data_IF_496473019655
#
_entry.id   IF_496473019655
#
_cell.length_a   1.000
_cell.length_b   1.000
_cell.length_c   1.000
_cell.angle_alpha   90.00
_cell.angle_beta   90.00
_cell.angle_gamma   90.00
#
_symmetry.space_group_name_H-M   'P 1'
#
loop_
_entity.id
_entity.type
_entity.pdbx_description
1 polymer ?
#
# COMPACT_ATOMS: atom_id res chain seq x y z
N UNK A 1 24.56 -19.38 -20.90
CA UNK A 1 25.09 -17.89 -21.30
C UNK A 1 24.34 -17.17 -21.38
N UNK A 2 24.07 -16.00 -21.29
CA UNK A 2 22.71 -15.10 -20.83
C UNK A 2 21.06 -15.40 -21.31
N UNK A 3 20.15 -15.38 -20.48
CA UNK A 3 18.97 -14.86 -20.96
C UNK A 3 18.26 -14.07 -19.84
N UNK A 4 19.06 -13.15 -19.25
CA UNK A 4 18.87 -12.35 -18.37
C UNK A 4 18.11 -10.92 -18.69
N UNK A 5 16.84 -11.38 -18.72
CA UNK A 5 15.99 -9.98 -18.42
C UNK A 5 16.26 -9.70 -16.97
N UNK A 6 17.32 -8.11 -17.09
CA UNK A 6 17.56 -7.72 -15.64
C UNK A 6 15.96 -6.78 -15.36
N UNK A 7 14.96 -7.46 -14.70
CA UNK A 7 13.72 -7.13 -14.20
C UNK A 7 13.74 -6.70 -13.21
N UNK A 8 15.61 -6.38 -12.52
CA UNK A 8 15.65 -5.50 -11.12
C UNK A 8 16.46 -4.42 -11.62
N UNK A 9 15.46 -2.95 -11.16
CA UNK A 9 15.70 -1.75 -10.51
C UNK A 9 17.37 -2.20 -9.43
N UNK A 10 18.17 -2.18 -9.50
CA UNK A 10 19.31 -2.85 -8.33
C UNK A 10 19.05 -2.32 -7.09
N UNK A 11 20.29 -3.01 -6.30
CA UNK A 11 19.42 -2.68 -4.78
C UNK A 11 19.39 -1.56 -4.75
N UNK A 12 18.15 -1.27 -3.66
CA UNK A 12 17.65 0.09 -3.36
C UNK A 12 16.55 0.58 -4.21
N UNK A 13 16.52 0.18 -5.44
CA UNK A 13 15.60 0.47 -6.35
C UNK A 13 14.26 0.24 -6.86
N UNK A 14 13.17 0.41 -7.28
CA UNK A 14 11.81 -0.36 -7.12
C UNK A 14 11.60 -0.07 -8.64
N UNK A 15 10.58 -0.74 -9.83
CA UNK A 15 10.29 -0.48 -10.62
C UNK A 15 8.90 0.06 -10.20
N UNK A 16 8.85 1.65 -11.23
CA UNK A 16 7.69 2.34 -10.82
C UNK A 16 7.18 2.87 -12.25
N UNK A 17 6.28 3.15 -12.83
CA UNK A 17 5.78 3.56 -13.82
C UNK A 17 6.73 3.18 -15.11
N UNK A 18 7.61 2.02 -15.47
CA UNK A 18 8.43 2.16 -16.37
C UNK A 18 9.60 2.65 -16.10
N UNK A 19 10.33 3.19 -15.29
CA UNK A 19 11.39 3.45 -14.27
C UNK A 19 11.79 3.17 -13.40
N UNK A 20 13.22 3.20 -12.85
CA UNK A 20 13.52 2.87 -11.50
C UNK A 20 13.22 4.22 -11.03
N UNK A 21 12.62 3.75 -9.53
CA UNK A 21 12.62 4.96 -8.42
C UNK A 21 13.25 4.31 -6.97
N UNK A 22 13.73 5.08 -6.29
CA UNK A 22 14.17 4.99 -4.51
C UNK A 22 13.29 4.01 -4.00
N UNK A 23 13.92 3.38 -3.64
CA UNK A 23 12.73 2.88 -2.42
C UNK A 23 12.34 3.82 -1.29
N UNK A 24 11.25 3.49 -1.53
CA UNK A 24 10.45 4.83 -0.18
C UNK A 24 10.82 4.74 1.14
N UNK A 25 10.97 5.35 2.29
CA UNK A 25 11.45 5.49 3.22
C UNK A 25 10.92 4.64 4.38
N UNK A 26 10.99 3.86 5.23
CA UNK A 26 9.93 3.15 5.77
C UNK A 26 9.23 3.77 6.88
N UNK A 27 7.96 3.63 6.62
CA UNK A 27 6.55 4.37 7.21
C UNK A 27 6.61 3.84 8.74
N UNK A 28 6.46 4.72 10.15
CA UNK A 28 6.50 4.73 11.22
C UNK A 28 5.39 5.26 11.86
N UNK A 29 5.10 4.12 13.09
CA UNK A 29 4.33 3.90 14.09
C UNK A 29 3.66 5.89 14.27
N UNK A 30 2.32 5.67 13.66
CA UNK A 30 1.61 7.55 13.90
C UNK A 30 1.97 7.90 12.44
N UNK A 31 2.90 7.81 11.52
CA UNK A 31 3.20 8.56 10.24
C UNK A 31 1.51 8.36 9.37
N UNK A 32 0.92 7.47 9.69
CA UNK A 32 0.00 7.47 8.86
C UNK A 32 -0.99 6.58 9.68
N UNK A 33 -2.75 7.43 10.17
CA UNK A 33 -3.25 6.81 10.94
C UNK A 33 -4.66 6.49 10.52
N UNK A 34 -5.28 6.00 10.41
CA UNK A 34 -6.53 5.29 9.94
C UNK A 34 -7.56 6.63 11.45
N UNK A 35 -8.29 7.36 10.42
CA UNK A 35 -9.35 8.17 11.00
C UNK A 35 -10.89 7.88 11.27
N UNK A 36 -11.23 7.06 10.64
CA UNK A 36 -12.80 6.45 10.47
C UNK A 36 -12.12 5.03 9.77
N UNK A 37 -13.51 4.42 10.61
CA UNK A 37 -13.93 3.10 10.32
C UNK A 37 -15.19 2.68 10.11
N UNK A 38 -15.62 2.69 8.19
CA UNK A 38 -17.17 2.42 7.99
C UNK A 38 -17.44 0.70 7.91
N UNK A 39 -17.94 0.49 9.05
CA UNK A 39 -18.21 -0.63 8.65
C UNK A 39 -19.86 -0.75 8.95
N UNK A 40 -20.28 -1.85 8.01
CA UNK A 40 -22.01 -1.93 7.77
C UNK A 40 -22.83 -0.55 7.58
N UNK A 41 -22.46 -0.61 5.93
CA UNK A 41 -23.16 0.72 5.72
C UNK A 41 -24.72 0.59 5.86
N UNK A 42 -25.48 1.31 6.39
CA UNK A 42 -27.11 0.85 5.70
C UNK A 42 -27.65 1.30 4.34
N UNK A 43 -27.09 2.04 4.13
CA UNK A 43 -27.12 2.94 2.56
C UNK A 43 -27.29 1.78 1.33
N UNK A 44 -26.37 0.64 1.74
CA UNK A 44 -25.61 -0.15 0.62
C UNK A 44 -25.76 -1.69 1.17
N UNK A 45 -25.63 -2.75 0.53
CA UNK A 45 -25.51 -4.04 1.01
C UNK A 45 -24.04 -4.12 1.43
N UNK A 46 -23.83 -5.17 2.14
CA UNK A 46 -22.75 -5.71 3.45
C UNK A 46 -21.40 -5.63 2.20
N UNK A 47 -21.90 -6.33 1.00
CA UNK A 47 -20.35 -6.08 0.16
C UNK A 47 -19.91 -5.53 -0.37
N UNK A 48 -20.42 -4.08 -0.25
CA UNK A 48 -19.95 -2.62 -0.96
C UNK A 48 -20.01 -1.41 0.49
N UNK A 49 -19.49 -0.34 0.01
CA UNK A 49 -19.90 0.80 1.05
C UNK A 49 -18.86 0.68 2.37
N UNK A 50 -18.36 -0.32 2.64
CA UNK A 50 -17.54 -0.18 3.58
C UNK A 50 -16.06 0.60 3.23
N UNK A 51 -15.36 0.96 4.08
CA UNK A 51 -13.85 1.72 3.79
C UNK A 51 -13.43 2.16 4.88
N UNK A 52 -12.05 2.67 4.75
CA UNK A 52 -11.47 3.08 5.77
C UNK A 52 -10.68 4.47 5.45
N UNK A 53 -10.86 5.73 6.22
CA UNK A 53 -9.79 6.85 5.90
C UNK A 53 -8.54 6.80 6.65
N UNK A 54 -7.12 7.23 5.73
CA UNK A 54 -5.99 7.13 6.44
C UNK A 54 -5.81 8.94 6.03
N UNK A 55 -4.82 8.93 7.02
CA UNK A 55 -4.45 10.45 7.13
C UNK A 55 -2.89 10.30 6.91
N UNK A 56 -2.40 10.91 6.03
CA UNK A 56 -0.82 11.10 6.44
C UNK A 56 -0.70 11.99 7.42
N UNK A 57 0.30 11.59 8.38
CA UNK A 57 0.68 12.99 9.61
C UNK A 57 1.62 14.33 9.43
N UNK A 58 2.36 13.17 8.59
CA UNK A 58 3.46 14.39 8.52
C UNK A 58 3.41 15.28 6.77
N UNK A 59 4.61 15.58 6.39
CA UNK A 59 4.39 16.88 5.08
C UNK A 59 5.52 15.82 4.15
N UNK A 60 5.60 14.35 4.46
CA UNK A 60 6.15 14.02 3.23
C UNK A 60 5.00 12.91 2.68
N UNK A 61 5.24 12.40 1.37
CA UNK A 61 4.40 11.82 0.90
C UNK A 61 5.03 10.01 1.17
N UNK A 62 3.94 9.28 1.59
CA UNK A 62 4.10 8.04 1.81
C UNK A 62 3.46 7.14 0.69
N UNK A 63 4.35 5.62 0.88
CA UNK A 63 4.35 5.25 -0.14
C UNK A 63 3.32 3.38 0.65
N UNK A 64 2.33 3.04 -0.22
CA UNK A 64 1.39 2.10 0.62
C UNK A 64 1.71 1.35 -0.04
N UNK A 65 2.30 1.18 -0.97
CA UNK A 65 2.85 -0.55 -1.69
C UNK A 65 3.23 -1.01 -0.37
N UNK A 66 2.94 -2.61 -0.04
CA UNK A 66 3.33 -3.47 0.62
C UNK A 66 2.52 -3.17 2.10
N UNK A 67 2.01 -2.03 2.49
CA UNK A 67 1.45 -2.29 4.04
C UNK A 67 0.51 -3.20 3.74
N UNK A 68 0.22 -3.56 5.01
CA UNK A 68 -0.79 -4.31 5.38
C UNK A 68 -2.15 -4.13 6.25
N UNK A 69 -3.40 -4.25 5.92
CA UNK A 69 -4.27 -3.90 6.96
C UNK A 69 -4.70 -5.24 7.41
N UNK A 70 -4.60 -5.14 9.00
CA UNK A 70 -4.88 -6.64 9.64
C UNK A 70 -5.50 -5.55 10.93
N UNK A 71 -6.47 -6.78 11.10
CA UNK A 71 -7.73 -6.49 12.37
C UNK A 71 -7.07 -7.92 13.54
N UNK A 72 -7.64 -8.00 14.61
CA UNK A 72 -7.36 -9.38 15.78
C UNK A 72 -7.89 -10.57 14.46
N UNK A 73 -8.11 -10.95 13.10
CA UNK A 73 -8.13 -12.11 13.43
C UNK A 73 -7.15 -12.60 12.36
N UNK A 74 -7.26 -13.87 11.20
CA UNK A 74 -6.12 -14.47 10.82
C UNK A 74 -5.92 -13.99 9.37
N UNK A 75 -6.67 -13.39 8.83
CA UNK A 75 -6.68 -12.88 7.18
C UNK A 75 -6.21 -11.67 7.44
N UNK A 76 -4.85 -11.47 6.89
CA UNK A 76 -4.62 -9.88 6.78
C UNK A 76 -4.86 -9.45 5.26
N UNK A 77 -5.21 -8.09 4.98
CA UNK A 77 -5.89 -7.87 4.27
C UNK A 77 -4.64 -6.88 3.49
N UNK A 78 -4.15 -7.34 2.26
CA UNK A 78 -3.20 -6.68 1.58
C UNK A 78 -3.57 -5.49 0.76
N UNK A 79 -2.45 -4.47 0.71
CA UNK A 79 -2.92 -3.72 0.10
C UNK A 79 -2.02 -3.34 -0.96
N UNK A 80 -2.41 -4.23 -2.16
CA UNK A 80 -1.30 -4.22 -3.37
C UNK A 80 -1.72 -3.48 -4.56
N UNK A 81 -0.68 -2.39 -4.57
CA UNK A 81 -0.53 -1.79 -5.85
C UNK A 81 0.20 -2.23 -6.91
N UNK A 82 -0.37 -3.19 -7.79
CA UNK A 82 0.45 -3.91 -8.86
C UNK A 82 1.44 -2.67 -9.59
N UNK A 83 2.57 -2.68 -10.00
CA UNK A 83 3.08 -2.23 -11.24
C UNK A 83 2.24 -2.06 -12.39
N UNK A 84 2.64 -1.20 -12.86
CA UNK A 84 1.80 -1.08 -14.32
C UNK A 84 2.68 -1.74 -15.57
N UNK A 85 1.92 -2.87 -16.06
CA UNK A 85 2.57 -3.46 -17.26
C UNK A 85 3.39 -2.40 -18.33
#
# INVERSE_FOLDING_TARGET
MDIGLKETCGDGFVCENGACAEEAPPVKAGDLVITEVMFNPVQVIDSKGEWIELYNTTNKSIDLRGLTLQDAGTDPHLIIIRCGS
#
